data_IF_910043151922
#
_entry.id   IF_910043151922
#
_cell.length_a   1.000
_cell.length_b   1.000
_cell.length_c   1.000
_cell.angle_alpha   90.00
_cell.angle_beta   90.00
_cell.angle_gamma   90.00
#
_symmetry.space_group_name_H-M   'P 1'
#
loop_
_entity.id
_entity.type
_entity.pdbx_description
1 polymer ?
#
# COMPACT_ATOMS: atom_id res chain seq x y z
N UNK A 1 -35.40 -31.50 26.43
CA UNK A 1 -35.34 -32.57 26.75
C UNK A 1 -36.86 -32.55 27.50
N UNK A 2 -37.82 -34.00 27.72
CA UNK A 2 -38.77 -34.28 28.31
C UNK A 2 -38.75 -33.78 29.54
N UNK A 3 -39.36 -33.19 30.38
CA UNK A 3 -39.44 -32.88 32.02
C UNK A 3 -39.23 -34.20 32.77
N UNK A 4 -39.05 -34.16 33.98
CA UNK A 4 -38.24 -35.22 34.87
C UNK A 4 -39.29 -36.17 35.09
N UNK A 5 -38.63 -37.60 34.81
CA UNK A 5 -39.98 -39.12 34.85
C UNK A 5 -40.50 -39.07 36.02
N UNK A 6 -42.37 -38.87 36.19
CA UNK A 6 -42.50 -39.69 38.09
C UNK A 6 -41.34 -40.79 38.16
N UNK A 7 -42.04 -40.19 39.81
CA UNK A 7 -41.49 -41.48 40.84
C UNK A 7 -41.81 -42.96 40.80
N UNK A 8 -41.70 -43.49 40.95
CA UNK A 8 -42.26 -45.48 41.03
C UNK A 8 -42.63 -45.17 42.63
N UNK A 9 -44.23 -45.39 42.27
CA UNK A 9 -44.86 -45.90 43.30
C UNK A 9 -44.42 -46.98 44.17
N UNK A 10 -43.68 -46.49 45.08
CA UNK A 10 -42.93 -47.02 46.47
C UNK A 10 -42.32 -46.17 47.44
N UNK A 11 -42.37 -46.84 49.00
CA UNK A 11 -42.01 -46.07 49.84
C UNK A 11 -41.36 -44.67 49.83
N UNK A 12 -40.12 -44.70 49.06
CA UNK A 12 -38.95 -43.92 48.68
C UNK A 12 -38.43 -43.48 47.10
N UNK A 13 -39.74 -43.42 46.73
CA UNK A 13 -39.85 -43.23 45.19
C UNK A 13 -38.73 -43.95 43.96
N UNK A 14 -37.76 -45.34 44.74
CA UNK A 14 -37.20 -45.77 44.14
C UNK A 14 -37.81 -47.36 43.92
N UNK A 15 -37.02 -47.89 42.90
CA UNK A 15 -37.29 -49.61 42.76
C UNK A 15 -36.43 -50.20 43.95
N UNK A 16 -36.84 -51.37 44.36
CA UNK A 16 -36.40 -52.02 45.72
C UNK A 16 -36.08 -53.68 45.28
N UNK A 17 -35.27 -54.39 45.82
CA UNK A 17 -35.26 -56.04 45.03
C UNK A 17 -36.00 -56.40 46.00
N UNK A 18 -36.82 -57.43 45.98
CA UNK A 18 -37.45 -58.37 46.93
C UNK A 18 -36.67 -58.94 47.97
N UNK A 19 -37.10 -59.60 49.00
CA UNK A 19 -36.34 -60.33 49.59
C UNK A 19 -36.95 -61.75 50.24
N UNK A 20 -36.57 -62.70 49.35
CA UNK A 20 -37.69 -64.11 49.45
C UNK A 20 -37.48 -64.64 50.86
N UNK A 21 -35.97 -64.62 51.87
CA UNK A 21 -36.08 -65.43 53.14
C UNK A 21 -37.07 -64.14 53.93
N UNK A 22 -37.78 -63.33 53.32
CA UNK A 22 -38.68 -61.99 54.92
C UNK A 22 -39.94 -62.24 53.93
N UNK A 23 -40.07 -62.57 52.68
CA UNK A 23 -41.41 -62.45 52.06
C UNK A 23 -41.72 -61.38 51.66
N UNK A 24 -40.83 -59.96 51.60
CA UNK A 24 -40.95 -58.87 50.72
C UNK A 24 -41.02 -59.38 49.18
N UNK A 25 -41.76 -58.78 48.92
CA UNK A 25 -42.07 -58.77 47.19
C UNK A 25 -40.92 -57.60 46.72
N UNK A 26 -40.33 -57.51 45.57
CA UNK A 26 -39.73 -56.54 44.68
C UNK A 26 -40.75 -55.13 44.32
N UNK A 27 -40.14 -53.98 43.83
CA UNK A 27 -40.32 -53.21 43.13
C UNK A 27 -41.68 -53.46 42.03
N UNK A 28 -42.62 -53.08 41.60
CA UNK A 28 -43.51 -53.52 40.50
C UNK A 28 -43.14 -53.03 39.30
N UNK A 29 -42.61 -53.11 37.91
CA UNK A 29 -42.15 -52.46 37.01
C UNK A 29 -43.67 -52.19 36.40
N UNK A 30 -44.37 -50.96 36.51
CA UNK A 30 -44.98 -50.80 35.95
C UNK A 30 -45.14 -50.21 34.17
N UNK A 31 -46.06 -50.31 33.40
CA UNK A 31 -46.09 -50.10 32.11
C UNK A 31 -45.84 -48.36 31.91
N UNK A 32 -46.72 -48.08 32.87
CA UNK A 32 -46.20 -46.22 33.27
C UNK A 32 -45.20 -45.72 32.94
N UNK A 33 -43.96 -46.58 33.80
CA UNK A 33 -42.63 -46.25 34.22
C UNK A 33 -41.93 -46.61 32.90
N UNK A 34 -42.18 -48.10 32.10
CA UNK A 34 -41.29 -48.45 31.19
C UNK A 34 -42.08 -47.19 29.90
N UNK A 35 -43.14 -46.69 29.43
CA UNK A 35 -43.55 -46.08 28.63
C UNK A 35 -43.01 -44.59 28.98
N UNK A 36 -42.65 -44.11 30.30
CA UNK A 36 -42.25 -42.73 30.58
C UNK A 36 -40.21 -43.14 30.13
N UNK A 37 -39.49 -44.19 30.48
CA UNK A 37 -38.46 -44.20 29.71
C UNK A 37 -38.42 -44.13 28.35
N UNK A 38 -38.94 -45.16 27.31
CA UNK A 38 -39.27 -45.15 26.03
C UNK A 38 -39.57 -43.41 25.68
N UNK A 39 -40.39 -42.83 26.28
CA UNK A 39 -40.49 -41.21 25.72
C UNK A 39 -39.54 -40.49 26.03
N UNK A 40 -38.43 -40.86 27.29
CA UNK A 40 -36.85 -40.13 27.70
C UNK A 40 -36.24 -40.27 26.72
N UNK A 41 -36.13 -41.24 26.06
CA UNK A 41 -34.86 -42.03 25.43
C UNK A 41 -35.30 -41.47 23.97
N UNK A 42 -36.57 -41.33 23.08
CA UNK A 42 -37.51 -40.87 21.91
C UNK A 42 -37.01 -39.09 21.79
N UNK A 43 -37.33 -38.45 23.10
CA UNK A 43 -36.97 -37.41 23.55
C UNK A 43 -35.70 -37.06 23.04
N UNK A 44 -34.54 -37.40 23.70
CA UNK A 44 -33.50 -37.44 23.80
C UNK A 44 -32.95 -37.44 21.91
N UNK A 45 -32.94 -38.68 21.84
CA UNK A 45 -32.77 -38.87 20.61
C UNK A 45 -33.31 -37.81 19.03
N UNK A 46 -34.64 -37.43 19.20
CA UNK A 46 -35.20 -36.47 18.55
C UNK A 46 -34.53 -34.83 18.26
N UNK A 47 -34.06 -34.55 19.41
CA UNK A 47 -32.60 -33.65 19.83
C UNK A 47 -31.61 -34.08 19.33
N UNK A 48 -31.00 -35.10 19.53
CA UNK A 48 -29.45 -35.47 18.43
C UNK A 48 -30.09 -35.33 16.83
N UNK A 49 -31.06 -36.32 16.21
CA UNK A 49 -31.88 -36.08 15.17
C UNK A 49 -31.75 -34.59 14.54
N UNK A 50 -32.09 -33.73 15.11
CA UNK A 50 -32.16 -32.19 15.06
C UNK A 50 -31.16 -31.41 14.92
N UNK A 51 -30.04 -31.65 15.52
CA UNK A 51 -28.73 -31.80 15.71
C UNK A 51 -28.00 -31.73 14.05
N UNK A 52 -28.24 -33.23 13.80
CA UNK A 52 -28.14 -33.90 12.56
C UNK A 52 -28.56 -33.27 11.34
N UNK A 53 -29.69 -33.00 11.34
CA UNK A 53 -30.50 -32.06 10.52
C UNK A 53 -29.89 -31.26 10.10
N UNK A 54 -30.11 -30.12 11.29
CA UNK A 54 -29.10 -28.92 11.05
C UNK A 54 -27.84 -28.96 10.47
N UNK A 55 -26.99 -29.84 10.93
CA UNK A 55 -25.72 -29.99 10.30
C UNK A 55 -25.97 -30.77 8.77
N UNK A 56 -27.29 -30.70 8.06
CA UNK A 56 -27.37 -31.60 6.97
C UNK A 56 -26.91 -33.07 6.53
N UNK A 57 -26.84 -33.73 7.70
CA UNK A 57 -26.39 -35.29 7.74
C UNK A 57 -27.99 -35.99 8.26
N UNK A 58 -27.63 -37.09 7.41
CA UNK A 58 -28.69 -38.18 7.45
C UNK A 58 -28.14 -38.84 8.73
N UNK A 59 -29.15 -39.54 9.55
CA UNK A 59 -28.46 -40.65 10.97
C UNK A 59 -28.31 -41.81 10.09
N UNK A 60 -27.51 -42.16 10.80
CA UNK A 60 -26.69 -43.69 10.55
C UNK A 60 -27.13 -44.61 11.45
N UNK A 61 -26.90 -45.47 11.70
CA UNK A 61 -27.15 -46.83 13.13
C UNK A 61 -26.08 -47.60 13.03
N UNK A 62 -24.58 -47.20 12.20
CA UNK A 62 -23.49 -47.65 12.41
C UNK A 62 -22.44 -46.54 12.29
N UNK A 63 -22.77 -45.28 12.46
CA UNK A 63 -22.14 -44.26 12.86
C UNK A 63 -21.94 -44.04 14.28
N UNK A 64 -21.02 -44.15 15.10
CA UNK A 64 -20.72 -43.65 16.13
C UNK A 64 -20.54 -42.00 16.86
N UNK A 65 -19.85 -41.33 15.33
CA UNK A 65 -19.42 -40.02 15.30
C UNK A 65 -20.28 -38.98 14.98
N UNK A 66 -21.05 -39.36 14.29
CA UNK A 66 -22.33 -38.56 13.39
C UNK A 66 -22.78 -37.58 14.46
N UNK A 67 -22.83 -37.05 15.64
CA UNK A 67 -23.39 -36.23 16.44
C UNK A 67 -22.05 -35.06 16.50
N UNK A 68 -21.29 -35.66 17.09
CA UNK A 68 -19.74 -34.97 16.75
C UNK A 68 -19.34 -34.13 15.39
N UNK A 69 -19.33 -34.44 14.42
CA UNK A 69 -19.88 -33.86 13.12
C UNK A 69 -20.82 -33.11 12.65
N UNK A 70 -21.89 -33.72 13.30
CA UNK A 70 -22.96 -32.28 13.19
C UNK A 70 -22.56 -31.09 13.90
N UNK A 71 -22.28 -30.91 15.31
CA UNK A 71 -21.77 -30.35 16.17
C UNK A 71 -20.40 -29.51 15.52
N UNK A 72 -19.54 -30.03 14.93
CA UNK A 72 -18.15 -29.24 14.21
C UNK A 72 -18.64 -28.76 12.94
N UNK A 73 -19.84 -29.31 12.26
CA UNK A 73 -19.92 -28.76 11.08
C UNK A 73 -20.66 -27.37 11.58
N UNK A 74 -21.66 -27.24 12.55
CA UNK A 74 -22.74 -26.05 12.84
C UNK A 74 -21.78 -25.45 13.31
N UNK A 75 -20.78 -25.79 14.31
CA UNK A 75 -19.85 -24.62 14.91
C UNK A 75 -18.80 -23.69 13.84
N UNK A 76 -18.59 -24.86 12.86
CA UNK A 76 -17.76 -24.05 11.30
C UNK A 76 -18.83 -23.25 10.88
N UNK A 77 -20.28 -23.64 10.48
CA UNK A 77 -20.95 -22.67 9.64
C UNK A 77 -21.68 -21.14 10.58
N UNK A 78 -21.61 -21.52 11.91
CA UNK A 78 -22.25 -20.34 12.52
C UNK A 78 -21.36 -19.51 12.95
N UNK A 79 -19.99 -19.97 13.32
CA UNK A 79 -18.76 -18.62 12.88
C UNK A 79 -18.99 -18.28 11.87
N UNK A 80 -18.92 -17.15 11.84
CA UNK A 80 -18.52 -15.50 10.34
C UNK A 80 -16.76 -16.82 10.60
N UNK A 81 -16.42 -17.81 9.44
CA UNK A 81 -15.82 -18.17 9.19
C UNK A 81 -15.01 -17.05 8.21
N UNK A 82 -13.63 -16.70 8.24
CA UNK A 82 -13.33 -15.68 6.79
C UNK A 82 -13.69 -16.96 5.74
N UNK A 83 -14.17 -16.17 4.60
CA UNK A 83 -14.26 -17.04 3.63
C UNK A 83 -12.81 -17.57 2.94
N UNK A 84 -12.61 -18.37 2.52
CA UNK A 84 -11.52 -19.28 1.53
C UNK A 84 -11.40 -17.80 0.83
N UNK A 85 -9.95 -17.69 0.68
CA UNK A 85 -9.29 -16.76 -0.26
C UNK A 85 -9.31 -15.12 -0.06
N UNK A 86 -9.87 -14.78 0.95
CA UNK A 86 -9.51 -13.68 1.64
C UNK A 86 -8.65 -13.12 2.04
N UNK A 87 -7.40 -12.63 1.19
CA UNK A 87 -6.41 -12.52 1.87
C UNK A 87 -6.35 -11.20 3.17
N UNK A 88 -5.70 -11.98 4.70
CA UNK A 88 -5.66 -11.89 5.96
C UNK A 88 -4.03 -11.34 6.31
N UNK A 89 -4.10 -9.72 6.93
CA UNK A 89 -2.37 -9.38 7.41
C UNK A 89 -2.32 -10.58 8.80
N UNK A 90 -1.12 -11.17 8.46
CA UNK A 90 -0.85 -11.95 9.94
C UNK A 90 0.51 -11.27 9.99
N UNK A 91 0.58 -11.22 11.48
CA UNK A 91 2.21 -10.40 11.72
C UNK A 91 3.29 -11.87 12.52
N UNK A 92 3.33 -12.67 12.45
CA UNK A 92 4.37 -13.81 12.54
C UNK A 92 5.09 -14.58 10.63
N UNK A 93 6.27 -14.84 10.54
CA UNK A 93 6.69 -15.14 9.52
C UNK A 93 5.92 -16.78 9.34
N UNK A 94 5.89 -17.53 10.00
CA UNK A 94 5.62 -18.58 10.00
C UNK A 94 3.33 -18.64 10.07
N UNK A 95 2.64 -18.98 8.99
CA UNK A 95 1.03 -19.07 9.05
C UNK A 95 0.55 -19.85 9.61
N UNK A 96 -0.78 -19.99 10.39
CA UNK A 96 -1.69 -21.30 11.18
C UNK A 96 -1.58 -21.98 10.33
N UNK A 97 -1.63 -23.06 10.75
CA UNK A 97 -2.13 -24.58 10.36
C UNK A 97 -3.66 -24.06 9.30
N UNK A 98 -3.32 -24.56 7.89
CA UNK A 98 -4.51 -24.78 7.03
C UNK A 98 -4.68 -23.12 6.91
N UNK A 99 -3.46 -22.54 6.72
CA UNK A 99 -3.35 -21.26 5.98
C UNK A 99 -2.22 -21.17 5.00
N UNK A 100 -2.07 -20.40 3.89
CA UNK A 100 -1.02 -20.41 2.86
C UNK A 100 -0.43 -18.85 2.74
N UNK A 101 0.70 -18.63 2.25
CA UNK A 101 1.05 -17.09 1.96
C UNK A 101 0.77 -17.04 0.90
N UNK A 102 0.29 -15.94 0.60
CA UNK A 102 -0.10 -14.77 -1.01
C UNK A 102 1.16 -14.68 -1.71
N UNK A 103 2.20 -15.55 -2.09
CA UNK A 103 3.32 -15.54 -2.37
C UNK A 103 3.78 -15.97 -3.96
N UNK A 104 2.26 -15.71 -4.71
CA UNK A 104 1.98 -16.27 -6.22
C UNK A 104 2.48 -18.13 -6.22
N UNK A 105 2.52 -18.41 -5.13
CA UNK A 105 2.80 -20.04 -5.19
C UNK A 105 1.83 -20.88 -6.14
N UNK A 106 1.36 -21.84 -7.27
CA UNK A 106 0.93 -22.79 -7.05
C UNK A 106 0.35 -23.77 -5.80
N UNK A 107 -1.12 -23.50 -5.97
CA UNK A 107 -1.63 -25.02 -5.37
C UNK A 107 -2.45 -25.88 -6.02
N UNK A 108 -2.29 -27.14 -5.33
CA UNK A 108 -3.58 -27.98 -5.59
C UNK A 108 -4.88 -28.12 -5.71
N UNK A 109 -5.34 -28.08 -6.69
CA UNK A 109 -7.13 -28.51 -6.75
C UNK A 109 -7.86 -29.24 -5.88
N UNK A 110 -7.30 -30.33 -5.96
CA UNK A 110 -7.60 -31.80 -5.01
C UNK A 110 -7.35 -31.45 -4.01
N UNK A 111 -6.05 -30.77 -3.06
CA UNK A 111 -6.22 -30.55 -1.82
C UNK A 111 -7.19 -29.13 -1.33
N UNK A 112 -7.37 -27.81 -2.38
CA UNK A 112 -7.68 -27.24 -1.33
C UNK A 112 -8.72 -26.85 -2.73
N UNK A 113 -9.70 -27.06 -2.47
CA UNK A 113 -11.02 -27.76 -3.56
C UNK A 113 -11.90 -25.79 -3.36
N UNK A 114 -12.05 -25.64 -2.78
CA UNK A 114 -12.46 -24.22 -1.87
C UNK A 114 -11.67 -23.03 -2.43
N UNK A 115 -10.69 -23.61 -2.11
CA UNK A 115 -9.13 -22.16 -2.69
C UNK A 115 -9.86 -22.08 -3.91
N UNK A 116 -9.72 -23.19 -5.04
CA UNK A 116 -10.00 -23.60 -6.33
C UNK A 116 -10.94 -22.68 -6.76
N UNK A 117 -11.96 -22.75 -6.20
CA UNK A 117 -13.53 -21.99 -6.29
C UNK A 117 -13.13 -20.72 -6.46
N UNK A 118 -12.32 -19.96 -6.03
CA UNK A 118 -12.02 -18.28 -5.49
C UNK A 118 -10.55 -17.93 -6.58
N UNK A 119 -9.41 -18.91 -6.21
CA UNK A 119 -8.83 -18.55 -7.23
C UNK A 119 -8.27 -19.35 -8.88
N UNK A 120 -8.99 -19.41 -9.30
CA UNK A 120 -9.55 -20.38 -10.28
C UNK A 120 -8.38 -20.41 -11.38
N UNK A 121 -7.01 -19.82 -11.67
CA UNK A 121 -5.89 -20.23 -12.21
C UNK A 121 -4.90 -20.93 -11.37
N UNK A 122 -5.40 -21.66 -10.11
CA UNK A 122 -4.86 -22.74 -9.62
C UNK A 122 -3.35 -21.75 -8.79
N UNK A 123 -3.59 -20.54 -8.66
CA UNK A 123 -2.07 -20.37 -8.11
C UNK A 123 -2.69 -18.77 -7.09
N UNK A 124 -2.01 -18.51 -6.15
CA UNK A 124 -2.44 -17.18 -5.07
C UNK A 124 -1.60 -15.97 -5.56
N UNK A 125 -2.52 -15.01 -5.45
CA UNK A 125 -1.69 -13.83 -5.94
C UNK A 125 -0.59 -13.57 -4.98
N UNK A 126 0.83 -12.94 -5.89
CA UNK A 126 1.53 -12.29 -4.93
C UNK A 126 1.68 -10.77 -4.42
N UNK A 127 1.47 -10.96 -3.01
CA UNK A 127 0.74 -10.02 -2.40
C UNK A 127 2.11 -9.28 -1.77
N UNK A 128 3.32 -9.58 -1.70
CA UNK A 128 4.21 -9.04 -1.48
C UNK A 128 5.00 -7.88 -2.02
N UNK A 129 4.95 -6.32 -1.01
CA UNK A 129 4.87 -5.46 -1.09
C UNK A 129 3.63 -4.77 -2.03
N UNK A 130 2.58 -5.21 -1.93
CA UNK A 130 1.24 -4.73 -2.07
C UNK A 130 0.48 -4.50 -1.48
N UNK A 131 -0.18 -3.49 -1.49
CA UNK A 131 -1.50 -2.85 -0.85
C UNK A 131 -2.81 -2.92 -1.45
N UNK A 132 -4.01 -3.88 -0.64
CA UNK A 132 -4.91 -4.01 -0.96
C UNK A 132 -5.65 -2.36 -1.91
N UNK A 133 -6.22 -2.16 -2.63
CA UNK A 133 -7.19 -1.17 -3.06
C UNK A 133 -8.47 -2.16 -3.40
N UNK A 134 -9.55 -1.38 -3.23
CA UNK A 134 -10.85 -1.92 -3.69
C UNK A 134 -11.10 -1.27 -5.35
N UNK A 135 -11.96 -2.27 -5.59
CA UNK A 135 -11.92 -2.44 -7.31
C UNK A 135 -12.49 -0.98 -8.00
N UNK A 136 -11.98 -0.29 -8.67
CA UNK A 136 -12.66 0.84 -8.97
C UNK A 136 -14.09 0.59 -9.98
N UNK A 137 -15.02 1.70 -10.20
CA UNK A 137 -16.12 1.08 -10.77
C UNK A 137 -15.45 1.06 -12.05
N UNK A 138 -14.96 1.22 -12.54
CA UNK A 138 -14.22 0.87 -14.15
C UNK A 138 -13.01 1.01 -13.84
N UNK A 139 -12.24 0.70 -15.16
CA UNK A 139 -10.78 0.84 -15.35
C UNK A 139 -9.91 -0.37 -15.41
N UNK A 140 -10.44 -1.48 -14.72
CA UNK A 140 -9.33 -2.05 -13.89
C UNK A 140 -10.38 -3.37 -13.93
N UNK A 141 -9.54 -4.75 -14.08
CA UNK A 141 -10.33 -6.18 -13.73
C UNK A 141 -9.59 -6.13 -11.97
N UNK A 142 -10.46 -7.60 -11.65
CA UNK A 142 -10.32 -8.15 -10.36
C UNK A 142 -8.85 -8.96 -10.23
N UNK A 143 -8.18 -8.40 -9.00
CA UNK A 143 -6.63 -8.85 -9.26
C UNK A 143 -5.71 -8.41 -10.43
N UNK A 144 -5.92 -7.52 -11.17
CA UNK A 144 -4.96 -6.37 -11.75
C UNK A 144 -3.83 -5.64 -11.20
N UNK A 145 -2.67 -5.24 -11.38
CA UNK A 145 -1.61 -4.94 -10.35
C UNK A 145 -1.61 -3.51 -10.86
N UNK A 146 -1.22 -2.29 -10.31
CA UNK A 146 -0.86 -1.52 -10.54
C UNK A 146 0.35 -0.48 -9.86
N UNK A 147 1.00 -0.01 -10.47
CA UNK A 147 2.18 0.21 -10.08
C UNK A 147 2.13 1.77 -9.16
N UNK A 148 2.85 2.25 -8.32
CA UNK A 148 2.72 3.50 -7.65
C UNK A 148 3.09 4.33 -8.58
N UNK A 149 2.46 5.62 -8.09
CA UNK A 149 3.09 6.95 -8.89
C UNK A 149 2.43 7.91 -8.21
N UNK A 150 3.22 9.22 -8.38
CA UNK A 150 3.15 10.63 -7.89
C UNK A 150 1.99 11.02 -8.55
N UNK A 151 0.80 12.30 -8.23
CA UNK A 151 0.20 12.99 -8.62
C UNK A 151 0.57 13.71 -9.40
N UNK A 152 -0.24 14.26 -10.58
CA UNK A 152 0.33 15.21 -11.55
C UNK A 152 0.21 16.68 -10.55
N UNK A 153 1.80 17.15 -10.73
CA UNK A 153 1.81 18.93 -9.84
C UNK A 153 2.90 19.63 -10.67
N UNK A 154 2.87 20.72 -10.38
CA UNK A 154 3.51 22.23 -10.67
C UNK A 154 4.28 22.49 -9.51
N UNK A 155 5.67 22.87 -10.06
CA UNK A 155 6.05 24.05 -8.93
C UNK A 155 6.63 25.48 -9.34
N UNK A 156 6.47 26.25 -8.65
CA UNK A 156 6.96 27.86 -8.66
C UNK A 156 8.33 27.81 -9.04
N UNK A 157 8.79 28.64 -9.69
CA UNK A 157 10.80 28.56 -9.92
C UNK A 157 10.61 30.40 -10.27
N UNK A 158 11.97 30.25 -9.72
CA UNK A 158 12.67 31.89 -9.96
C UNK A 158 14.04 31.80 -9.98
N UNK A 159 14.57 33.03 -10.94
CA UNK A 159 15.95 33.42 -10.83
C UNK A 159 16.30 34.46 -10.51
N UNK A 160 17.46 34.31 -9.31
CA UNK A 160 18.65 35.59 -9.09
C UNK A 160 18.77 36.24 -10.27
N UNK A 161 18.64 37.90 -9.45
CA UNK A 161 19.21 38.86 -10.38
C UNK A 161 20.80 38.73 -10.28
N UNK A 162 21.41 39.28 -11.57
CA UNK A 162 22.71 38.77 -11.85
C UNK A 162 23.38 40.14 -12.56
N UNK A 163 24.20 41.31 -11.64
CA UNK A 163 25.26 41.82 -12.14
C UNK A 163 25.94 41.95 -12.51
N UNK A 164 26.54 42.07 -14.22
CA UNK A 164 27.62 41.78 -14.67
C UNK A 164 28.77 43.12 -14.57
N UNK A 165 28.60 43.88 -13.89
CA UNK A 165 29.46 44.89 -13.98
C UNK A 165 29.57 46.04 -14.49
N UNK A 166 29.79 47.35 -14.68
CA UNK A 166 30.93 48.55 -15.52
C UNK A 166 32.24 47.34 -16.42
N UNK A 167 32.16 47.68 -17.70
CA UNK A 167 32.91 47.45 -18.52
C UNK A 167 33.23 48.98 -19.31
N UNK A 168 34.43 49.37 -19.43
CA UNK A 168 34.89 50.59 -20.17
C UNK A 168 36.29 49.79 -21.45
N UNK A 169 35.84 50.75 -22.69
CA UNK A 169 36.75 50.77 -23.48
C UNK A 169 38.19 51.29 -23.03
N UNK A 170 39.31 50.70 -23.64
CA UNK A 170 40.18 51.39 -22.91
C UNK A 170 40.51 52.86 -23.31
N UNK A 171 40.92 53.92 -22.54
CA UNK A 171 41.47 54.73 -22.97
C UNK A 171 42.96 55.64 -23.65
N UNK A 172 43.99 54.50 -24.43
CA UNK A 172 45.02 54.94 -24.53
C UNK A 172 45.35 55.41 -26.16
N UNK A 173 44.59 56.64 -26.06
CA UNK A 173 44.90 56.84 -27.67
C UNK A 173 45.15 58.67 -27.56
N UNK A 174 45.59 58.83 -26.24
CA UNK A 174 45.71 60.43 -26.36
C UNK A 174 46.79 60.65 -26.55
N UNK A 175 47.24 61.45 -27.80
CA UNK A 175 48.79 61.83 -28.29
C UNK A 175 48.82 63.14 -29.03
N UNK A 176 49.49 63.79 -28.70
CA UNK A 176 49.66 65.30 -29.74
C UNK A 176 50.88 65.29 -30.30
N UNK A 177 50.98 65.95 -31.09
CA UNK A 177 51.96 66.21 -32.23
C UNK A 177 52.54 67.77 -32.05
N UNK A 178 53.60 68.54 -31.60
CA UNK A 178 54.07 69.74 -31.88
C UNK A 178 55.28 70.20 -33.16
N UNK A 179 54.91 71.06 -33.11
CA UNK A 179 55.81 71.84 -34.17
C UNK A 179 56.50 72.97 -33.70
N UNK A 180 58.40 72.79 -33.69
CA UNK A 180 59.12 73.33 -33.59
C UNK A 180 59.21 74.96 -33.94
N UNK A 181 59.70 75.89 -32.87
CA UNK A 181 59.44 77.33 -33.54
C UNK A 181 60.60 77.72 -34.48
N UNK A 182 60.52 77.83 -35.67
CA UNK A 182 61.49 77.43 -36.81
C UNK A 182 61.62 77.33 -37.90
N UNK A 183 60.65 77.59 -39.02
CA UNK A 183 60.64 77.29 -40.32
C UNK A 183 61.90 78.36 -41.09
N UNK A 184 62.70 78.23 -41.06
CA UNK A 184 63.62 78.54 -41.34
C UNK A 184 64.11 78.12 -42.92
N UNK A 185 63.70 78.83 -44.10
CA UNK A 185 63.58 78.66 -45.55
C UNK A 185 64.85 78.47 -45.65
N UNK A 186 65.63 77.29 -46.14
CA UNK A 186 66.71 77.30 -46.79
C UNK A 186 66.88 77.77 -47.99
N UNK A 187 67.57 78.62 -48.16
CA UNK A 187 67.59 79.43 -49.89
C UNK A 187 66.87 80.49 -50.46
N UNK A 188 67.00 81.70 -50.37
CA UNK A 188 65.78 82.84 -50.88
C UNK A 188 65.98 83.97 -49.77
N UNK A 189 66.98 85.03 -50.54
CA UNK A 189 66.78 86.72 -50.40
C UNK A 189 66.59 87.14 -49.09
N UNK A 190 67.09 88.10 -48.50
CA UNK A 190 66.30 89.18 -47.07
C UNK A 190 65.45 90.40 -47.75
N UNK A 191 64.27 89.49 -47.52
CA UNK A 191 62.95 90.44 -46.90
C UNK A 191 63.08 90.05 -45.31
N UNK A 192 63.05 90.69 -44.56
CA UNK A 192 62.34 91.14 -43.68
C UNK A 192 61.19 90.68 -43.22
N UNK A 193 60.81 88.72 -43.29
CA UNK A 193 59.90 88.12 -42.67
C UNK A 193 59.64 89.04 -41.37
N UNK A 194 59.01 89.73 -40.73
CA UNK A 194 58.91 90.06 -39.31
C UNK A 194 59.02 88.74 -38.46
N UNK A 195 59.84 89.16 -37.23
CA UNK A 195 59.99 88.46 -36.47
C UNK A 195 58.59 87.93 -35.71
N UNK A 196 58.19 86.94 -35.70
CA UNK A 196 56.89 86.11 -34.82
C UNK A 196 57.85 85.59 -33.97
N UNK A 197 58.10 86.48 -32.96
CA UNK A 197 58.47 85.84 -31.59
C UNK A 197 57.44 85.64 -30.55
N UNK A 198 56.08 85.05 -31.45
CA UNK A 198 54.99 84.11 -31.16
C UNK A 198 55.25 83.20 -31.08
N UNK A 199 55.60 82.55 -29.42
CA UNK A 199 55.33 81.36 -28.85
C UNK A 199 54.26 80.42 -29.43
N UNK A 200 53.36 80.57 -30.02
CA UNK A 200 52.39 79.83 -30.75
C UNK A 200 52.76 79.52 -32.30
N UNK A 201 53.28 78.37 -32.26
CA UNK A 201 53.58 77.17 -33.29
C UNK A 201 52.38 76.44 -32.51
N UNK A 202 51.65 76.13 -33.72
CA UNK A 202 50.71 74.98 -33.63
C UNK A 202 50.96 73.85 -32.59
N UNK A 203 50.12 73.62 -31.96
CA UNK A 203 50.06 72.21 -31.29
C UNK A 203 48.31 71.38 -31.39
N UNK A 204 48.39 70.04 -32.17
CA UNK A 204 47.25 69.52 -32.61
C UNK A 204 46.24 69.98 -31.74
N UNK A 205 45.67 69.87 -31.69
CA UNK A 205 44.14 70.06 -30.69
C UNK A 205 44.02 68.62 -30.11
N UNK A 206 43.87 68.07 -28.96
CA UNK A 206 43.65 67.42 -28.29
C UNK A 206 42.10 67.26 -28.21
N UNK A 207 41.83 65.69 -28.90
CA UNK A 207 40.01 65.81 -29.04
C UNK A 207 39.49 66.09 -27.69
N UNK A 208 38.62 66.02 -26.84
CA UNK A 208 38.39 66.08 -25.62
C UNK A 208 37.80 64.37 -25.18
N UNK A 209 37.78 63.88 -24.22
CA UNK A 209 37.35 62.37 -24.16
C UNK A 209 35.73 61.98 -24.45
N UNK A 210 35.52 61.42 -25.18
CA UNK A 210 34.31 60.62 -25.91
C UNK A 210 33.94 59.54 -25.38
N UNK A 211 32.45 59.30 -25.32
CA UNK A 211 32.47 58.10 -24.84
C UNK A 211 31.46 57.43 -26.41
N UNK A 212 31.06 56.01 -26.25
CA UNK A 212 30.57 54.82 -27.14
C UNK A 212 29.42 54.41 -26.28
N UNK A 213 28.30 54.13 -26.54
CA UNK A 213 27.49 53.29 -26.47
C UNK A 213 27.39 51.53 -27.32
N UNK A 214 27.20 50.39 -26.59
CA UNK A 214 27.27 48.94 -26.54
C UNK A 214 26.24 48.43 -27.14
N UNK A 215 25.35 47.94 -27.63
CA UNK A 215 24.31 47.21 -27.80
C UNK A 215 24.64 46.10 -26.90
N UNK A 216 24.04 45.17 -26.22
CA UNK A 216 24.50 43.43 -25.90
C UNK A 216 23.29 42.74 -26.55
N UNK A 217 22.04 43.01 -26.30
CA UNK A 217 20.97 42.18 -26.97
C UNK A 217 20.80 41.19 -25.90
N UNK A 218 19.36 40.32 -26.37
CA UNK A 218 18.60 39.48 -25.54
C UNK A 218 19.84 38.35 -25.22
N UNK A 219 19.32 37.72 -24.33
CA UNK A 219 20.27 36.20 -24.07
C UNK A 219 19.20 35.43 -23.00
N UNK A 220 19.68 34.13 -22.97
CA UNK A 220 18.86 33.13 -22.48
C UNK A 220 19.49 31.88 -21.11
N UNK A 221 19.19 31.46 -20.79
CA UNK A 221 19.63 30.20 -19.33
C UNK A 221 18.60 29.09 -20.35
N UNK A 222 19.43 27.89 -19.93
CA UNK A 222 19.23 26.69 -19.35
C UNK A 222 18.94 26.21 -18.18
N UNK A 223 17.90 25.84 -18.31
CA UNK A 223 17.35 25.29 -16.32
C UNK A 223 17.17 23.75 -16.80
N UNK A 224 17.93 23.09 -15.57
CA UNK A 224 18.06 22.00 -15.35
C UNK A 224 17.38 21.58 -13.73
N UNK A 225 16.07 20.37 -14.24
CA UNK A 225 15.96 20.28 -12.82
C UNK A 225 16.09 18.68 -12.49
N UNK A 226 16.56 18.69 -11.68
CA UNK A 226 17.65 17.24 -10.94
C UNK A 226 15.82 16.35 -10.30
N UNK A 227 16.23 15.31 -10.76
CA UNK A 227 15.24 14.08 -10.02
C UNK A 227 15.37 14.40 -8.65
N UNK A 228 14.28 14.33 -7.59
CA UNK A 228 13.84 13.99 -6.18
C UNK A 228 12.51 13.39 -6.05
N UNK A 229 13.00 12.13 -4.92
CA UNK A 229 12.55 11.16 -4.27
C UNK A 229 13.41 10.03 -4.32
N UNK A 230 12.38 9.10 -3.48
CA UNK A 230 12.77 7.15 -3.43
C UNK A 230 12.68 6.49 -4.60
N UNK A 231 12.58 5.20 -4.49
CA UNK A 231 12.46 4.38 -5.33
C UNK A 231 11.28 4.05 -5.81
N UNK A 232 10.36 4.11 -4.66
CA UNK A 232 8.93 3.87 -4.54
C UNK A 232 8.20 5.07 -3.82
N UNK A 233 6.87 5.39 -4.63
CA UNK A 233 5.96 6.19 -3.61
C UNK A 233 5.07 5.41 -2.08
N UNK A 234 5.53 5.79 -1.39
CA UNK A 234 5.00 5.12 -0.24
C UNK A 234 4.14 5.95 0.54
N UNK A 235 3.01 5.62 0.90
CA UNK A 235 2.49 6.14 2.71
C UNK A 235 3.05 5.49 3.60
N UNK A 236 2.99 5.84 5.01
CA UNK A 236 2.84 5.77 6.32
C UNK A 236 2.34 4.00 6.08
N UNK A 237 3.46 3.08 6.47
CA UNK A 237 2.51 1.50 6.28
C UNK A 237 3.86 0.24 7.58
N UNK A 238 2.99 -0.45 7.67
CA UNK A 238 3.52 -1.76 8.38
C UNK A 238 3.76 -2.76 7.63
N UNK A 239 4.84 -3.66 7.82
CA UNK A 239 4.77 -4.89 7.03
C UNK A 239 4.35 -6.25 7.87
N UNK A 240 3.10 -6.48 7.03
CA UNK A 240 2.35 -7.59 7.53
C UNK A 240 2.34 -9.09 6.22
N UNK A 241 2.81 -10.37 6.71
CA UNK A 241 2.14 -10.89 5.47
C UNK A 241 0.43 -11.52 5.29
N UNK A 242 0.83 -11.31 3.99
CA UNK A 242 -0.81 -11.64 3.51
C UNK A 242 -0.99 -13.46 3.77
N UNK A 243 -1.92 -13.72 4.19
CA UNK A 243 -2.40 -15.15 4.05
C UNK A 243 -3.74 -15.35 4.10
N UNK A 244 -3.80 -16.56 3.16
CA UNK A 244 -5.16 -17.04 2.91
C UNK A 244 -5.64 -18.35 3.53
N UNK A 245 -7.26 -18.42 3.93
CA UNK A 245 -7.43 -19.89 4.60
C UNK A 245 -7.52 -20.31 3.05
N UNK A 246 -6.90 -21.71 3.19
CA UNK A 246 -6.89 -22.77 2.61
C UNK A 246 -7.41 -24.41 2.81
N UNK A 247 -7.75 -24.43 4.33
CA UNK A 247 -8.46 -25.53 4.84
C UNK A 247 -9.54 -25.26 5.83
#
# INVERSE_FOLDING_TARGET
>A
MQSLMPPVDAPNNEFSDGNPSLGTLGTIVRALFLNNVQDAIRSVQRELLSILAAANINPDGDSNNQVLQAINKIMVDSNMSVPYGIPLPWPTSTPPTGYLICNGASFSAATYPNLAAVYTSGALPDLRGQTIKGLPASGRALLSLEADGNKTHTHGASATETDLGTKTTSSDNEHDHGWGAGMQKQGGSDQEVGSNRGTGFGRTSVQPPHSHTVYIGPHGHTITIDASGNSETTVKNMAFHYIVRAA
#
